data_IF_637598364839
#
_entry.id   IF_637598364839
#
_cell.length_a   1.000
_cell.length_b   1.000
_cell.length_c   1.000
_cell.angle_alpha   90.00
_cell.angle_beta   90.00
_cell.angle_gamma   90.00
#
_symmetry.space_group_name_H-M   'P 1'
#
loop_
_entity.id
_entity.type
_entity.pdbx_description
1 polymer ?
#
# COMPACT_ATOMS: atom_id res chain seq x y z
N UNK A 1 19.62 13.45 -10.74
CA UNK A 1 20.89 14.86 -10.86
C UNK A 1 20.33 15.29 -12.22
N UNK A 2 19.81 16.22 -12.55
CA UNK A 2 19.57 17.20 -13.28
C UNK A 2 21.18 17.95 -13.97
N UNK A 3 21.26 18.59 -14.94
CA UNK A 3 22.61 19.07 -15.39
C UNK A 3 22.87 20.82 -14.35
N UNK A 4 21.91 21.06 -13.77
CA UNK A 4 22.28 22.33 -12.67
C UNK A 4 22.22 21.56 -11.53
N UNK A 5 22.39 20.85 -10.98
CA UNK A 5 23.03 19.94 -9.65
C UNK A 5 21.73 19.80 -9.32
N UNK A 6 20.20 19.82 -9.34
CA UNK A 6 19.12 19.58 -8.96
C UNK A 6 18.68 18.14 -8.73
N UNK A 7 18.70 17.72 -7.61
CA UNK A 7 18.62 16.36 -7.00
C UNK A 7 16.90 15.99 -7.10
N UNK A 8 16.67 14.91 -7.24
CA UNK A 8 15.34 14.42 -7.55
C UNK A 8 15.71 12.84 -6.18
N UNK A 9 14.91 12.48 -5.39
CA UNK A 9 14.66 11.50 -3.91
C UNK A 9 13.41 11.00 -4.17
N UNK A 10 13.48 9.54 -4.03
CA UNK A 10 11.99 8.84 -3.87
C UNK A 10 13.15 7.44 -2.60
N UNK A 11 12.23 6.69 -2.46
CA UNK A 11 12.07 5.61 -1.16
C UNK A 11 11.51 4.48 -1.91
N UNK A 12 12.35 3.36 -2.41
CA UNK A 12 11.44 1.67 -3.04
C UNK A 12 11.87 1.06 -1.92
N UNK A 13 11.56 -0.24 -2.32
CA UNK A 13 11.72 -1.29 -1.62
C UNK A 13 12.76 -2.29 -2.82
N UNK A 14 13.36 -3.35 -2.37
CA UNK A 14 14.42 -4.49 -2.52
C UNK A 14 16.14 -4.27 -2.41
N UNK A 15 16.44 -2.77 -1.34
CA UNK A 15 17.74 -2.70 -1.16
C UNK A 15 18.71 -2.29 -1.97
N UNK A 16 19.65 -3.47 -1.90
CA UNK A 16 21.30 -3.64 -2.58
C UNK A 16 21.20 -4.04 -4.35
N UNK A 17 19.86 -4.83 -4.46
CA UNK A 17 19.04 -5.59 -5.23
C UNK A 17 18.96 -4.34 -6.66
N UNK A 18 17.79 -4.02 -6.04
CA UNK A 18 17.35 -2.93 -6.25
C UNK A 18 17.76 -1.73 -7.33
N UNK A 19 19.45 -1.48 -6.19
CA UNK A 19 20.34 -0.37 -6.21
C UNK A 19 20.97 -0.72 -7.76
N UNK A 20 21.72 -2.57 -8.12
CA UNK A 20 22.14 -3.03 -8.47
C UNK A 20 21.27 -2.88 -9.70
N UNK A 21 19.95 -3.04 -10.04
CA UNK A 21 19.21 -2.80 -11.27
C UNK A 21 19.05 -1.13 -12.09
N UNK A 22 18.87 -0.57 -10.71
CA UNK A 22 19.29 0.77 -11.35
C UNK A 22 20.31 0.70 -12.04
N UNK A 23 21.53 0.47 -11.39
CA UNK A 23 23.26 1.07 -11.68
C UNK A 23 23.12 0.41 -13.24
N UNK A 24 22.73 -0.80 -13.15
CA UNK A 24 23.39 -2.00 -14.82
C UNK A 24 22.38 -1.54 -15.69
N UNK A 25 21.52 -1.73 -15.08
CA UNK A 25 20.21 -1.87 -16.17
C UNK A 25 19.42 -0.55 -16.72
N UNK A 26 18.61 0.31 -15.66
CA UNK A 26 17.81 1.24 -15.91
C UNK A 26 18.97 2.83 -16.22
N UNK A 27 19.64 2.96 -15.67
CA UNK A 27 20.55 3.79 -16.05
C UNK A 27 20.78 4.51 -17.38
N UNK A 28 20.79 3.50 -18.24
CA UNK A 28 21.08 3.77 -19.86
C UNK A 28 19.94 4.34 -20.24
N UNK A 29 18.73 4.55 -19.56
CA UNK A 29 17.17 5.56 -19.63
C UNK A 29 17.55 7.02 -18.92
N UNK A 30 18.33 6.78 -18.21
CA UNK A 30 18.16 7.99 -17.42
C UNK A 30 19.40 8.88 -17.88
N UNK A 31 20.37 8.79 -18.19
CA UNK A 31 21.54 9.79 -18.99
C UNK A 31 21.25 10.05 -19.83
N UNK A 32 21.38 11.55 -20.02
CA UNK A 32 21.16 12.53 -21.14
C UNK A 32 19.28 12.72 -21.41
N UNK A 33 18.35 11.88 -20.89
CA UNK A 33 17.34 12.08 -20.83
C UNK A 33 16.98 13.40 -20.31
N UNK A 34 15.45 13.85 -20.60
CA UNK A 34 14.96 15.07 -20.47
C UNK A 34 14.52 14.99 -19.03
N UNK A 35 14.26 15.68 -18.00
CA UNK A 35 13.55 15.03 -16.64
C UNK A 35 11.70 15.77 -17.09
N UNK A 36 11.72 15.93 -17.97
CA UNK A 36 9.79 16.13 -18.90
C UNK A 36 9.36 14.71 -19.40
N UNK A 37 10.05 14.07 -19.39
CA UNK A 37 10.28 12.89 -20.62
C UNK A 37 9.74 11.37 -19.34
N UNK A 38 9.05 12.17 -18.74
CA UNK A 38 8.94 10.79 -17.35
C UNK A 38 8.32 9.45 -17.85
N UNK A 39 7.28 9.48 -18.64
CA UNK A 39 6.09 8.87 -19.33
C UNK A 39 6.62 7.61 -19.98
N UNK A 40 7.51 8.68 -20.86
CA UNK A 40 8.42 7.84 -22.04
C UNK A 40 9.43 7.12 -21.20
N UNK A 41 10.06 7.54 -20.13
CA UNK A 41 11.45 6.83 -19.81
C UNK A 41 10.89 5.82 -19.04
N UNK A 42 9.33 5.71 -18.02
CA UNK A 42 8.81 4.75 -17.60
C UNK A 42 8.68 3.46 -18.47
N UNK A 43 7.76 3.86 -19.86
CA UNK A 43 7.26 3.23 -20.63
C UNK A 43 8.75 2.45 -21.05
N UNK A 44 9.84 3.20 -21.35
CA UNK A 44 11.27 2.36 -21.54
C UNK A 44 11.91 1.36 -20.70
N UNK A 45 11.74 1.44 -19.49
CA UNK A 45 12.31 0.94 -18.31
C UNK A 45 11.35 0.00 -18.19
N UNK A 46 9.65 0.12 -18.34
CA UNK A 46 8.78 -1.53 -18.32
C UNK A 46 9.09 -2.22 -19.31
N UNK A 47 8.97 -2.03 -20.99
CA UNK A 47 8.91 -2.41 -21.74
C UNK A 47 10.54 -3.45 -21.65
N UNK A 48 11.60 -2.78 -21.10
CA UNK A 48 12.90 -3.12 -21.57
C UNK A 48 12.80 -4.73 -20.16
N UNK A 49 11.99 -4.72 -19.54
CA UNK A 49 11.96 -5.44 -18.59
C UNK A 49 10.75 -6.62 -18.34
N UNK A 50 10.10 -6.39 -19.05
CA UNK A 50 8.28 -6.93 -19.42
C UNK A 50 8.36 -8.15 -19.03
N UNK A 51 8.90 -8.89 -19.57
CA UNK A 51 9.00 -10.67 -20.02
C UNK A 51 9.17 -11.21 -17.88
N UNK A 52 10.19 -9.99 -17.18
CA UNK A 52 10.63 -11.03 -16.06
C UNK A 52 10.13 -9.94 -14.74
N UNK A 53 10.05 -8.78 -15.21
CA UNK A 53 9.95 -7.21 -13.75
C UNK A 53 8.38 -6.97 -13.77
N UNK A 54 7.32 -7.59 -14.25
CA UNK A 54 6.28 -7.12 -13.93
C UNK A 54 5.40 -6.45 -12.53
N UNK A 55 6.17 -8.10 -11.91
CA UNK A 55 5.85 -7.69 -10.58
C UNK A 55 7.04 -7.95 -9.77
N UNK A 56 7.16 -7.37 -8.80
CA UNK A 56 8.07 -7.68 -7.37
C UNK A 56 8.97 -6.87 -7.53
N UNK A 57 10.57 -7.37 -7.50
CA UNK A 57 11.51 -6.57 -7.27
C UNK A 57 11.55 -5.24 -8.14
N UNK A 58 11.83 -5.88 -9.75
CA UNK A 58 12.28 -5.05 -10.98
C UNK A 58 10.64 -3.81 -11.15
N UNK A 59 9.75 -4.09 -11.01
CA UNK A 59 9.00 -3.24 -11.02
C UNK A 59 9.35 -2.09 -9.74
N UNK A 60 9.05 -3.22 -8.27
CA UNK A 60 9.12 -2.18 -7.34
C UNK A 60 10.37 -0.74 -7.63
N UNK A 61 11.65 -1.20 -8.43
CA UNK A 61 12.84 -0.72 -8.16
C UNK A 61 12.69 0.64 -9.74
N UNK A 62 11.10 0.16 -10.50
CA UNK A 62 11.07 1.27 -11.64
C UNK A 62 10.22 2.27 -11.04
N UNK A 63 9.05 1.72 -9.86
CA UNK A 63 8.61 2.70 -9.27
C UNK A 63 9.29 3.80 -8.49
N UNK A 64 10.47 3.49 -7.69
CA UNK A 64 11.05 4.34 -7.09
C UNK A 64 11.85 5.35 -7.95
N UNK A 65 12.44 4.65 -8.80
CA UNK A 65 13.30 6.13 -10.21
C UNK A 65 11.55 6.62 -10.63
N UNK A 66 10.44 6.18 -11.09
CA UNK A 66 9.70 7.37 -11.26
C UNK A 66 9.53 8.33 -10.61
N UNK A 67 9.12 8.03 -9.02
CA UNK A 67 9.32 8.73 -7.55
C UNK A 67 10.18 9.87 -7.84
N UNK A 68 11.04 9.17 -7.95
CA UNK A 68 12.73 10.18 -7.84
C UNK A 68 12.55 11.16 -9.14
N UNK A 69 12.08 10.51 -10.39
CA UNK A 69 11.72 11.41 -11.62
C UNK A 69 10.75 13.01 -11.27
N UNK A 70 9.44 12.27 -10.84
CA UNK A 70 8.31 13.46 -10.49
C UNK A 70 9.33 14.23 -9.51
N UNK A 71 9.87 13.95 -8.36
CA UNK A 71 10.43 14.84 -7.09
C UNK A 71 11.23 15.85 -8.01
N UNK A 72 12.03 15.62 -8.80
CA UNK A 72 12.92 15.91 -9.93
C UNK A 72 12.53 16.88 -10.77
N UNK A 73 11.66 16.54 -11.51
CA UNK A 73 10.60 17.63 -12.11
C UNK A 73 9.93 18.64 -11.10
N UNK A 74 9.35 18.26 -10.24
CA UNK A 74 9.09 19.76 -9.47
C UNK A 74 10.07 20.59 -8.66
N UNK A 75 11.04 19.58 -8.47
CA UNK A 75 12.34 20.70 -8.06
C UNK A 75 12.69 21.91 -9.12
N UNK A 76 12.74 21.15 -10.18
CA UNK A 76 13.33 22.06 -11.55
C UNK A 76 12.13 23.22 -11.61
N UNK A 77 11.01 22.74 -11.41
CA UNK A 77 9.92 23.77 -11.95
C UNK A 77 9.05 24.30 -10.68
N UNK A 78 9.90 24.23 -9.78
CA UNK A 78 9.91 24.81 -8.24
C UNK A 78 8.14 24.60 -7.66
N UNK A 79 7.34 23.55 -8.65
CA UNK A 79 6.20 23.27 -8.20
C UNK A 79 5.95 22.46 -7.36
N UNK A 80 5.06 21.67 -6.27
CA UNK A 80 4.77 20.29 -6.10
C UNK A 80 4.01 20.07 -6.78
N UNK A 81 4.19 18.21 -6.66
CA UNK A 81 3.74 17.56 -7.73
C UNK A 81 2.56 17.11 -7.63
N UNK A 82 1.58 17.64 -6.81
CA UNK A 82 0.44 17.59 -7.14
C UNK A 82 0.04 18.62 -8.31
N UNK A 83 0.62 19.56 -8.17
CA UNK A 83 0.69 20.73 -9.41
C UNK A 83 0.92 20.45 -10.72
N UNK A 84 1.66 19.24 -10.62
CA UNK A 84 2.55 18.99 -12.07
C UNK A 84 1.29 17.50 -12.80
N UNK A 85 0.31 17.33 -11.66
CA UNK A 85 -0.40 16.21 -12.19
C UNK A 85 -2.21 16.61 -12.25
N UNK A 86 -1.94 17.97 -12.00
CA UNK A 86 -3.10 18.93 -12.63
C UNK A 86 -4.21 19.40 -11.58
N UNK A 87 -3.13 19.84 -10.32
CA UNK A 87 -3.71 20.48 -9.37
C UNK A 87 -4.59 19.79 -7.90
N UNK A 88 -4.79 20.32 -7.25
CA UNK A 88 -5.37 19.78 -5.72
C UNK A 88 -6.79 19.52 -6.00
N UNK A 89 -8.01 18.98 -5.68
CA UNK A 89 -9.32 18.54 -5.65
C UNK A 89 -10.10 19.03 -4.14
N UNK A 90 -8.87 19.14 -2.88
CA UNK A 90 -9.04 19.27 -1.87
C UNK A 90 -8.13 20.06 -1.09
N UNK A 91 -8.65 20.90 -0.08
CA UNK A 91 -7.50 21.17 0.58
C UNK A 91 -7.20 20.92 1.46
N UNK A 92 -7.48 19.95 2.67
CA UNK A 92 -7.09 19.18 3.49
C UNK A 92 -7.33 17.56 3.28
N UNK A 93 -6.35 16.73 3.54
CA UNK A 93 -6.84 15.38 3.71
C UNK A 93 -7.25 14.77 4.73
N UNK A 94 -7.85 13.67 5.18
CA UNK A 94 -8.16 13.14 6.61
C UNK A 94 -6.91 11.63 6.65
N UNK A 95 -6.41 11.74 7.48
CA UNK A 95 -5.72 10.58 7.93
C UNK A 95 -5.74 9.66 8.84
N UNK A 96 -5.93 8.44 8.59
CA UNK A 96 -5.31 7.14 9.31
C UNK A 96 -3.73 6.75 9.83
N UNK A 97 -3.76 6.11 10.78
CA UNK A 97 -2.16 5.44 11.21
C UNK A 97 -2.10 4.05 10.93
N UNK A 98 -1.11 3.38 10.56
CA UNK A 98 -1.08 2.33 10.53
C UNK A 98 -0.09 1.85 11.64
N UNK A 99 -0.02 1.01 12.62
CA UNK A 99 0.99 0.04 13.51
C UNK A 99 -0.26 -0.53 14.97
N UNK A 100 0.92 -0.77 15.70
CA UNK A 100 0.30 -1.59 16.56
C UNK A 100 -0.71 -0.85 17.96
N UNK A 101 -0.74 0.41 17.85
CA UNK A 101 -1.15 1.27 18.97
C UNK A 101 -2.30 2.37 18.42
N UNK A 102 -3.48 1.66 17.77
CA UNK A 102 -4.37 2.66 17.46
C UNK A 102 -4.54 3.71 18.40
N UNK A 103 -4.82 3.56 19.76
CA UNK A 103 -4.72 4.20 20.68
C UNK A 103 -4.05 5.87 21.00
N UNK A 104 -2.79 5.32 20.45
CA UNK A 104 -1.87 6.64 20.18
C UNK A 104 -2.44 7.33 18.87
N UNK A 105 -2.71 6.86 18.47
CA UNK A 105 -2.94 7.07 16.82
C UNK A 105 -4.16 8.45 16.94
N UNK A 106 -5.11 7.96 17.71
CA UNK A 106 -5.92 8.68 17.86
C UNK A 106 -5.85 9.96 18.62
N UNK A 107 -4.91 9.85 19.91
CA UNK A 107 -4.83 11.34 21.03
C UNK A 107 -3.65 12.19 19.92
N UNK A 108 -3.30 11.63 18.72
CA UNK A 108 -2.53 12.13 17.68
C UNK A 108 -3.58 12.92 16.80
N UNK A 109 -4.81 12.39 16.49
CA UNK A 109 -5.86 13.06 16.06
C UNK A 109 -5.97 12.87 14.48
N UNK A 110 -5.46 11.67 14.73
CA UNK A 110 -5.83 10.95 13.58
C UNK A 110 -7.71 10.18 13.64
N UNK A 111 -7.88 9.78 12.10
CA UNK A 111 -9.29 9.48 12.50
C UNK A 111 -9.64 8.51 12.69
N UNK A 112 -8.62 7.60 12.51
CA UNK A 112 -8.91 5.74 12.52
C UNK A 112 -7.11 5.42 12.74
N UNK A 113 -7.46 3.84 13.06
CA UNK A 113 -5.46 3.16 13.31
C UNK A 113 -5.97 1.81 12.30
N UNK A 114 -4.95 0.91 11.80
CA UNK A 114 -4.89 0.21 11.41
C UNK A 114 -3.98 -0.12 12.05
N UNK A 115 -4.61 -1.77 12.62
CA UNK A 115 -3.81 -2.69 13.50
C UNK A 115 -3.33 -3.97 12.73
N UNK A 116 -1.86 -4.50 12.94
CA UNK A 116 -1.55 -5.68 12.46
C UNK A 116 -2.50 -6.97 12.64
N UNK A 117 -2.68 -8.28 11.94
CA UNK A 117 -2.90 -9.34 12.25
C UNK A 117 -1.75 -10.16 13.01
N UNK A 118 -2.47 -10.74 14.16
CA UNK A 118 -0.97 -11.38 14.94
C UNK A 118 -1.14 -12.87 14.61
N UNK A 119 -2.22 -13.38 14.43
CA UNK A 119 -2.61 -15.16 14.04
C UNK A 119 -2.74 -15.55 13.09
N UNK A 120 -2.27 -16.16 12.34
CA UNK A 120 -2.72 -16.76 10.81
C UNK A 120 -3.73 -17.98 10.92
N UNK A 121 -4.07 -18.93 9.86
CA UNK A 121 -5.22 -19.79 9.71
C UNK A 121 -3.88 -21.22 10.57
N UNK A 122 -2.53 -20.99 10.48
CA UNK A 122 -1.83 -22.20 11.17
C UNK A 122 -2.02 -22.16 12.71
N UNK A 123 -2.95 -21.36 13.42
CA UNK A 123 -2.79 -21.16 14.64
C UNK A 123 -4.21 -21.49 14.93
N UNK A 124 -5.66 -22.17 14.40
CA UNK A 124 -6.88 -22.23 13.69
C UNK A 124 -7.34 -21.72 14.71
N UNK A 125 -8.61 -22.18 15.64
CA UNK A 125 -9.81 -21.33 15.97
C UNK A 125 -9.23 -20.91 17.57
N UNK A 126 -8.00 -21.31 18.20
CA UNK A 126 -7.54 -20.64 18.77
C UNK A 126 -6.95 -19.15 18.73
N UNK A 127 -6.09 -18.99 17.31
CA UNK A 127 -5.39 -17.80 16.84
C UNK A 127 -6.98 -16.69 16.19
N UNK A 128 -7.74 -17.21 16.12
CA UNK A 128 -8.71 -16.79 15.63
C UNK A 128 -9.09 -16.00 16.96
N UNK A 129 -9.83 -16.55 17.74
CA UNK A 129 -10.45 -15.96 19.34
C UNK A 129 -9.51 -15.29 19.38
N UNK A 130 -8.31 -15.24 19.75
CA UNK A 130 -6.85 -14.23 20.21
C UNK A 130 -7.26 -13.04 19.34
N UNK A 131 -7.37 -13.03 17.69
CA UNK A 131 -7.83 -11.61 17.05
C UNK A 131 -8.35 -10.90 17.39
N UNK A 132 -9.70 -11.71 17.91
CA UNK A 132 -11.07 -11.10 18.28
C UNK A 132 -10.73 -10.09 19.16
N UNK A 133 -9.77 -10.94 20.09
CA UNK A 133 -10.08 -10.79 21.85
C UNK A 133 -8.89 -9.38 21.34
N UNK A 134 -7.80 -9.06 21.06
CA UNK A 134 -7.28 -8.36 20.98
C UNK A 134 -7.93 -6.47 20.07
N UNK A 135 -9.05 -7.12 19.20
CA UNK A 135 -9.51 -6.19 18.50
C UNK A 135 -10.36 -5.86 19.49
N UNK A 136 -11.18 -6.33 20.01
CA UNK A 136 -12.45 -6.21 21.39
C UNK A 136 -11.49 -5.21 22.56
N UNK A 137 -10.16 -5.53 22.89
CA UNK A 137 -9.22 -5.01 23.59
C UNK A 137 -9.20 -3.35 23.04
N UNK A 138 -8.27 -3.48 21.72
CA UNK A 138 -8.27 -2.18 21.16
C UNK A 138 -9.71 -1.27 20.85
N UNK A 139 -11.19 -1.50 20.52
CA UNK A 139 -12.49 -0.97 20.45
C UNK A 139 -12.57 -0.22 21.69
N UNK A 140 -12.69 -1.37 22.86
CA UNK A 140 -12.35 -0.81 24.36
C UNK A 140 -11.82 1.06 24.57
N UNK A 141 -10.71 0.69 23.95
CA UNK A 141 -9.50 1.83 24.54
C UNK A 141 -10.15 2.96 23.31
N UNK A 142 -10.18 3.13 22.24
CA UNK A 142 -10.60 4.10 21.47
C UNK A 142 -11.75 4.74 21.26
N UNK A 143 -12.81 3.62 22.10
CA UNK A 143 -14.60 3.87 22.06
C UNK A 143 -15.20 3.36 20.86
N UNK A 144 -16.55 3.99 20.54
CA UNK A 144 -17.29 3.48 19.45
C UNK A 144 -16.60 4.26 17.88
N UNK A 145 -16.65 5.29 18.14
CA UNK A 145 -16.51 6.17 17.08
C UNK A 145 -14.99 5.84 15.73
N UNK A 146 -13.93 5.81 16.96
CA UNK A 146 -12.89 5.60 16.04
C UNK A 146 -12.59 4.90 15.27
N UNK A 147 -12.08 4.81 14.05
CA UNK A 147 -12.47 3.58 13.01
C UNK A 147 -11.15 3.01 13.26
N UNK A 148 -11.60 1.47 13.64
CA UNK A 148 -10.24 0.74 13.59
C UNK A 148 -10.42 0.01 12.22
N UNK A 149 -9.17 -0.68 12.16
CA UNK A 149 -9.22 -1.24 10.48
C UNK A 149 -8.06 -2.58 10.46
N UNK A 150 -8.17 -3.69 10.39
CA UNK A 150 -7.21 -5.14 10.44
C UNK A 150 -6.24 -5.11 8.87
N UNK A 151 -5.05 -5.07 9.27
CA UNK A 151 -3.96 -5.56 8.32
C UNK A 151 -4.01 -6.62 8.21
N UNK A 152 -3.52 -7.71 7.24
CA UNK A 152 -4.13 -9.38 7.46
C UNK A 152 -2.54 -9.66 6.68
N UNK A 153 -2.11 -9.00 6.19
CA UNK A 153 -0.82 -9.11 5.15
C UNK A 153 -0.77 -9.77 3.82
N UNK A 154 -1.91 -10.55 3.58
CA UNK A 154 -1.92 -11.64 2.68
C UNK A 154 -1.77 -12.82 3.33
N UNK A 155 -2.21 -13.08 5.23
CA UNK A 155 -1.81 -14.18 5.57
C UNK A 155 -2.93 -15.23 5.68
N UNK A 156 -3.98 -15.21 5.19
CA UNK A 156 -5.24 -15.70 5.52
C UNK A 156 -5.87 -16.85 4.16
N UNK A 157 -6.47 -17.70 4.63
CA UNK A 157 -7.31 -18.21 3.61
C UNK A 157 -9.13 -17.35 3.40
N UNK A 158 -9.68 -18.05 2.52
CA UNK A 158 -10.71 -17.68 2.63
C UNK A 158 -11.96 -17.74 3.84
N UNK A 159 -11.74 -19.22 4.35
CA UNK A 159 -12.62 -19.57 5.38
C UNK A 159 -12.08 -18.55 6.61
N UNK A 160 -10.64 -19.10 6.97
CA UNK A 160 -10.57 -17.88 8.57
C UNK A 160 -11.15 -16.25 8.13
N UNK A 161 -10.86 -15.70 7.08
CA UNK A 161 -11.12 -14.36 6.71
C UNK A 161 -12.43 -13.91 7.23
N UNK A 162 -13.04 -15.25 6.20
CA UNK A 162 -14.39 -14.87 6.56
C UNK A 162 -15.05 -14.95 8.29
N UNK A 163 -14.23 -15.98 8.58
CA UNK A 163 -14.92 -15.86 10.36
C UNK A 163 -14.52 -15.05 10.56
N UNK A 164 -12.50 -14.20 10.74
CA UNK A 164 -12.64 -13.09 11.12
C UNK A 164 -13.32 -12.18 10.71
N UNK A 165 -13.77 -11.63 9.64
CA UNK A 165 -14.64 -10.35 9.24
C UNK A 165 -16.17 -10.79 10.23
N UNK A 166 -16.71 -11.88 9.36
CA UNK A 166 -18.08 -11.80 10.96
C UNK A 166 -17.73 -11.93 12.22
N UNK A 167 -16.41 -12.59 13.28
CA UNK A 167 -16.29 -12.14 14.78
C UNK A 167 -15.94 -10.75 15.16
N UNK A 168 -15.16 -10.17 13.82
CA UNK A 168 -14.86 -8.83 13.95
C UNK A 168 -16.02 -7.17 14.00
N UNK A 169 -17.14 -7.67 13.43
CA UNK A 169 -18.30 -7.31 12.92
C UNK A 169 -19.10 -6.22 14.37
N UNK A 170 -18.81 -7.29 15.22
CA UNK A 170 -19.62 -6.49 16.78
C UNK A 170 -18.44 -5.63 17.15
N UNK A 171 -17.14 -5.39 17.10
CA UNK A 171 -16.77 -4.77 17.23
C UNK A 171 -16.16 -3.35 16.15
N UNK A 172 -17.14 -2.99 15.06
CA UNK A 172 -17.12 -2.25 14.38
C UNK A 172 -16.03 -1.60 13.58
N UNK A 173 -15.49 -3.17 13.21
CA UNK A 173 -14.30 -2.95 12.17
C UNK A 173 -13.98 -2.53 10.95
N UNK A 174 -14.00 -1.48 10.34
CA UNK A 174 -14.11 -0.34 9.64
C UNK A 174 -14.21 -1.34 7.89
N UNK A 175 -12.77 -2.17 7.94
CA UNK A 175 -12.49 -2.69 6.80
C UNK A 175 -11.47 -4.11 7.16
N UNK A 176 -10.96 -5.17 6.81
CA UNK A 176 -10.37 -6.11 6.76
C UNK A 176 -9.45 -5.98 5.40
N UNK A 177 -7.71 -5.91 5.72
CA UNK A 177 -6.80 -4.97 4.63
C UNK A 177 -5.96 -6.45 4.36
N UNK A 178 -5.74 -6.58 2.72
CA UNK A 178 -4.70 -7.79 2.43
C UNK A 178 -5.17 -9.34 2.90
N UNK A 179 -6.66 -9.38 3.06
CA UNK A 179 -6.84 -10.77 3.75
C UNK A 179 -6.01 -12.08 3.12
N UNK A 180 -6.07 -11.97 1.50
CA UNK A 180 -5.64 -13.13 0.73
C UNK A 180 -4.40 -13.07 0.26
N UNK A 181 -4.20 -13.82 -0.33
CA UNK A 181 -3.04 -13.29 -2.10
C UNK A 181 -3.30 -12.41 -2.63
N UNK A 182 -2.76 -11.22 -3.46
CA UNK A 182 -2.99 -10.96 -3.91
C UNK A 182 -3.66 -11.18 -5.13
N UNK A 183 -3.19 -12.16 -5.92
CA UNK A 183 -3.85 -13.11 -7.38
C UNK A 183 -5.04 -14.05 -6.50
N UNK A 184 -5.42 -14.12 -5.68
CA UNK A 184 -6.60 -14.43 -5.60
C UNK A 184 -7.88 -13.61 -5.74
N UNK A 185 -8.08 -12.91 -6.77
CA UNK A 185 -9.07 -12.37 -7.13
C UNK A 185 -10.89 -12.84 -6.98
N UNK A 186 -10.89 -14.28 -7.14
CA UNK A 186 -11.80 -15.19 -6.77
C UNK A 186 -12.28 -15.22 -5.82
N UNK A 187 -11.00 -15.27 -4.46
CA UNK A 187 -10.85 -15.44 -2.77
C UNK A 187 -11.58 -13.80 -2.80
N UNK A 188 -10.98 -13.22 -2.89
CA UNK A 188 -11.36 -11.93 -2.68
C UNK A 188 -12.90 -11.74 -3.00
N UNK A 189 -13.31 -11.56 -4.41
CA UNK A 189 -14.97 -11.82 -4.78
C UNK A 189 -15.79 -12.47 -3.64
N UNK A 190 -15.55 -13.33 -3.51
CA UNK A 190 -16.31 -14.78 -2.34
C UNK A 190 -16.48 -13.71 -1.00
N UNK A 191 -14.82 -13.19 -0.63
CA UNK A 191 -14.71 -12.79 0.43
C UNK A 191 -15.79 -11.30 0.61
N UNK A 192 -15.38 -10.68 -0.23
CA UNK A 192 -16.59 -9.62 -0.57
C UNK A 192 -17.78 -9.62 -0.09
N UNK A 193 -18.85 -10.63 -0.83
CA UNK A 193 -19.88 -11.49 -0.62
C UNK A 193 -20.25 -11.98 1.17
N UNK A 194 -19.35 -12.42 1.63
CA UNK A 194 -19.41 -13.09 3.06
C UNK A 194 -19.18 -11.77 4.03
N UNK A 195 -18.51 -11.22 4.35
CA UNK A 195 -18.27 -9.86 5.41
C UNK A 195 -19.64 -9.42 5.41
N UNK A 196 -19.93 -8.76 6.63
CA UNK A 196 -20.82 -8.23 6.95
C UNK A 196 -21.20 -7.12 6.27
N UNK A 197 -22.13 -6.46 6.44
CA UNK A 197 -22.95 -5.42 5.65
C UNK A 197 -22.31 -3.96 6.40
N UNK A 198 -21.74 -3.18 5.22
CA UNK A 198 -21.06 -2.01 6.18
C UNK A 198 -19.37 -2.37 6.67
N UNK A 199 -19.06 -3.23 6.44
CA UNK A 199 -17.72 -3.67 6.34
C UNK A 199 -16.82 -3.95 4.78
N UNK A 200 -15.76 -3.27 4.91
CA UNK A 200 -15.34 -3.05 3.47
C UNK A 200 -13.72 -4.38 3.27
N UNK A 201 -13.76 -4.70 2.65
CA UNK A 201 -11.97 -5.21 1.89
C UNK A 201 -11.58 -4.66 1.02
N UNK A 202 -10.07 -4.23 1.67
CA UNK A 202 -9.77 -3.81 1.27
C UNK A 202 -8.28 -4.53 0.65
N UNK A 203 -7.98 -4.06 -0.86
CA UNK A 203 -6.50 -4.99 -1.25
C UNK A 203 -5.90 -3.84 -2.54
N UNK A 204 -5.01 -4.13 -2.64
CA UNK A 204 -3.80 -3.40 -3.86
C UNK A 204 -2.51 -2.81 -3.61
N UNK A 205 -2.05 -2.94 -2.48
CA UNK A 205 -0.61 -2.58 -1.97
C UNK A 205 0.08 -3.30 -2.63
N UNK A 206 -0.68 -4.64 -3.27
CA UNK A 206 0.74 -5.67 -3.80
C UNK A 206 0.63 -5.68 -5.37
N UNK A 207 -0.46 -4.68 -6.13
CA UNK A 207 -0.63 -4.37 -7.27
C UNK A 207 0.49 -3.81 -7.79
N UNK A 208 0.99 -4.26 -9.29
CA UNK A 208 2.50 -3.71 -9.68
C UNK A 208 1.96 -2.58 -10.51
N UNK A 209 1.06 -2.68 -11.55
CA UNK A 209 0.68 -2.25 -12.39
C UNK A 209 -0.40 -2.00 -12.60
N UNK A 210 -1.12 -0.64 -13.45
CA UNK A 210 -2.38 -0.45 -13.53
C UNK A 210 -3.13 -1.28 -14.50
N UNK A 211 -2.80 -2.56 -14.85
CA UNK A 211 -3.60 -3.48 -15.54
C UNK A 211 -4.24 -4.51 -14.30
N UNK A 212 -3.56 -4.34 -12.88
CA UNK A 212 -4.10 -5.10 -12.04
C UNK A 212 -5.01 -4.95 -10.98
N UNK A 213 -5.78 -3.28 -11.59
CA UNK A 213 -6.55 -2.80 -10.77
C UNK A 213 -7.63 -2.60 -11.95
#
# INVERSE_FOLDING_TARGET
EASDGTVGFAVTTGGEPAAYIVEKHLARFLEGARVTDIEKIWDQMYQSTLYYGRKGLVINTISGVDLALWDLLGKVRQEPVHQLLGGAVRDELQFYATGARPDLAQKMGFIGGKMPLHYSPSEGEEGLRKNLEELATMRERVGPDFWLMLDCWMSLDLNYATKLAVGAHEYGLKWIEEALSPDDYWGYAALRNNVPKGMLVTTGEHEATRWGF
#
